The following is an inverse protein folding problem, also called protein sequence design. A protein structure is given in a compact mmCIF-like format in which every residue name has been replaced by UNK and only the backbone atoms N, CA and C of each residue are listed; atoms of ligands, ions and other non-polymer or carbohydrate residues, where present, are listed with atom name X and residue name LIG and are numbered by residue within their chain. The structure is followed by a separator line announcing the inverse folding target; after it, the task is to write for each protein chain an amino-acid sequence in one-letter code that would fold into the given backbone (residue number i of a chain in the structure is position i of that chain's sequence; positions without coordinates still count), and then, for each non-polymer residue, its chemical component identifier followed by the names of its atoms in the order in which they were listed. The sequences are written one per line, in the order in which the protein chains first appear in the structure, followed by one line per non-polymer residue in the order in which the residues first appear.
data_IF_170100782095
#
_entry.id   IF_170100782095
#
_cell.length_a   1.000
_cell.length_b   1.000
_cell.length_c   1.000
_cell.angle_alpha   90.00
_cell.angle_beta   90.00
_cell.angle_gamma   90.00
#
_symmetry.space_group_name_H-M   'P 1'
#
loop_
_entity.id
_entity.type
_entity.pdbx_description
1 polymer ?
#
# COMPACT_ATOMS: atom_id res chain seq x y z
N UNK A 1 11.35 6.24 -6.56
CA UNK A 1 10.69 4.95 -5.81
C UNK A 1 10.47 4.04 -6.36
N UNK A 2 10.97 2.94 -5.91
CA UNK A 2 11.20 1.32 -6.31
C UNK A 2 9.67 1.02 -6.99
N UNK A 3 8.60 1.58 -6.73
CA UNK A 3 7.57 1.19 -6.89
C UNK A 3 6.83 -0.01 -5.58
N UNK A 4 6.16 -0.70 -5.79
CA UNK A 4 5.50 -1.83 -4.94
C UNK A 4 6.89 -2.31 -4.04
N UNK A 5 8.27 -2.45 -4.77
CA UNK A 5 9.36 -3.11 -3.36
C UNK A 5 9.58 -2.15 -2.58
N UNK A 6 9.34 -1.13 -2.65
CA UNK A 6 9.17 0.31 -1.69
C UNK A 6 7.57 0.88 -1.27
N UNK A 7 7.39 1.93 -1.02
CA UNK A 7 6.73 2.62 -0.69
C UNK A 7 5.68 3.20 -2.13
N UNK A 8 6.35 3.40 -2.95
CA UNK A 8 6.21 4.30 -4.41
C UNK A 8 5.15 4.15 -4.93
N UNK A 9 4.26 2.74 -4.54
CA UNK A 9 2.61 2.73 -5.30
C UNK A 9 2.05 3.37 -4.26
N UNK A 10 2.05 3.40 -3.17
CA UNK A 10 1.33 3.79 -2.09
C UNK A 10 1.58 5.52 -1.94
N UNK A 11 2.79 5.93 -2.26
CA UNK A 11 2.35 7.86 -2.30
C UNK A 11 1.79 7.95 -3.80
N UNK A 12 2.31 7.31 -4.92
CA UNK A 12 1.16 7.49 -6.57
C UNK A 12 0.12 7.39 -5.72
N UNK A 13 -0.87 6.68 -5.01
CA UNK A 13 -1.81 6.50 -4.86
C UNK A 13 -2.40 7.65 -3.97
N UNK A 14 -1.76 8.33 -3.21
CA UNK A 14 -2.08 9.89 -2.25
C UNK A 14 -2.12 10.90 -3.57
N UNK A 15 -1.03 10.67 -4.04
CA UNK A 15 -0.86 11.73 -5.31
C UNK A 15 -2.25 11.81 -6.65
N UNK A 16 -2.63 10.09 -6.95
CA UNK A 16 -3.84 10.50 -7.44
C UNK A 16 -5.46 10.54 -7.08
N UNK A 17 -5.53 9.49 -5.73
CA UNK A 17 -6.63 9.97 -5.33
C UNK A 17 -6.99 10.71 -4.52
N UNK A 18 -6.23 11.57 -3.67
CA UNK A 18 -6.30 12.71 -2.95
C UNK A 18 -5.24 14.33 -3.70
N UNK A 19 -4.76 14.23 -4.87
CA UNK A 19 -4.43 15.45 -5.24
C UNK A 19 -3.44 15.69 -4.53
N UNK A 20 -2.73 15.14 -3.49
CA UNK A 20 -1.60 15.18 -3.16
C UNK A 20 0.07 16.09 -3.97
N UNK A 21 1.03 16.59 -3.57
CA UNK A 21 1.80 17.13 -3.90
C UNK A 21 2.63 15.84 -3.43
N UNK A 22 3.85 15.70 -4.21
CA UNK A 22 5.25 14.43 -4.26
C UNK A 22 5.52 14.90 -2.26
N UNK A 23 5.81 15.64 -1.74
CA UNK A 23 6.82 15.92 -0.67
C UNK A 23 5.47 15.35 0.41
N UNK A 24 4.59 15.94 0.38
CA UNK A 24 3.20 15.50 1.00
C UNK A 24 2.70 14.61 0.97
N UNK A 25 2.54 13.83 -0.15
CA UNK A 25 2.35 12.70 -0.27
C UNK A 25 3.21 11.23 0.43
N UNK A 26 4.34 12.07 0.68
CA UNK A 26 5.41 10.97 1.10
C UNK A 26 5.68 10.99 2.72
N UNK A 27 5.24 12.33 2.89
CA UNK A 27 4.99 12.32 4.48
C UNK A 27 4.14 11.69 5.45
N UNK A 28 3.17 12.34 4.23
CA UNK A 28 1.56 11.52 4.78
C UNK A 28 2.05 10.06 4.43
N UNK A 29 2.14 9.00 3.43
CA UNK A 29 2.39 7.43 3.91
C UNK A 29 3.87 6.97 4.97
N UNK A 30 4.60 7.67 5.30
CA UNK A 30 5.77 7.64 6.35
C UNK A 30 4.97 7.81 7.32
N UNK A 31 3.82 8.87 7.71
CA UNK A 31 3.58 9.09 8.97
C UNK A 31 1.88 7.51 8.99
N UNK A 32 2.07 7.51 8.18
CA UNK A 32 0.66 6.30 7.92
C UNK A 32 1.71 4.31 8.36
N UNK A 33 2.87 4.81 8.05
CA UNK A 33 3.82 3.31 8.36
C UNK A 33 4.21 3.53 9.21
N UNK A 34 4.31 4.22 9.86
CA UNK A 34 5.35 4.37 11.32
C UNK A 34 7.05 4.59 10.68
N UNK A 35 7.23 5.68 9.61
CA UNK A 35 8.80 5.23 9.20
C UNK A 35 9.51 6.72 8.36
N UNK A 36 10.16 6.95 8.48
CA UNK A 36 11.06 8.13 7.90
C UNK A 36 10.83 8.11 6.26
N UNK A 37 10.69 9.39 6.09
CA UNK A 37 10.22 9.86 4.47
C UNK A 37 11.63 8.74 3.72
N UNK A 38 12.76 9.21 4.47
CA UNK A 38 13.95 8.32 3.60
C UNK A 38 13.32 6.48 3.64
N UNK A 39 13.49 6.14 4.52
CA UNK A 39 12.88 4.96 4.73
C UNK A 39 12.10 4.46 3.96
N UNK A 40 11.11 5.17 3.16
CA UNK A 40 10.05 5.47 1.80
C UNK A 40 10.71 4.66 0.52
N UNK A 41 12.29 4.82 0.57
CA UNK A 41 12.88 4.13 -0.73
C UNK A 41 14.29 2.90 -0.18
N UNK A 42 14.00 2.85 1.16
CA UNK A 42 14.88 1.77 1.45
C UNK A 42 13.98 0.11 1.31
N UNK A 43 14.24 -0.60 0.12
CA UNK A 43 13.92 -1.64 0.07
C UNK A 43 13.72 -3.28 0.76
N UNK A 44 14.75 -3.05 2.04
CA UNK A 44 14.81 -3.88 3.32
C UNK A 44 13.68 -3.44 4.25
N UNK A 45 13.71 -2.04 4.79
CA UNK A 45 12.54 -1.57 5.62
C UNK A 45 10.83 -1.58 5.25
N UNK A 46 11.15 -1.32 3.34
CA UNK A 46 9.41 -1.55 3.39
C UNK A 46 9.43 -3.31 3.05
N UNK A 47 10.24 -4.20 3.35
CA UNK A 47 10.22 -5.71 2.75
C UNK A 47 9.67 -5.85 4.20
N UNK A 48 9.82 -5.20 5.34
CA UNK A 48 9.47 -5.83 6.61
C UNK A 48 7.89 -5.23 7.00
N UNK A 49 7.63 -3.57 6.68
CA UNK A 49 6.93 -2.92 6.84
C UNK A 49 5.42 -3.29 6.41
N UNK A 50 5.54 -4.09 4.67
CA UNK A 50 4.72 -5.14 3.77
C UNK A 50 4.66 -5.66 4.71
N UNK A 51 5.13 -6.67 5.35
CA UNK A 51 4.84 -7.88 5.48
C UNK A 51 4.19 -7.95 7.07
N UNK A 52 4.52 -7.22 7.65
CA UNK A 52 3.67 -6.95 8.82
C UNK A 52 2.13 -6.38 8.57
N UNK A 53 2.21 -4.88 8.10
CA UNK A 53 1.04 -4.95 7.46
C UNK A 53 0.02 -5.86 6.31
N UNK A 54 0.73 -6.49 5.75
CA UNK A 54 0.15 -7.20 4.68
C UNK A 54 -0.05 -6.65 3.40
N UNK A 55 0.70 -5.38 2.99
CA UNK A 55 0.15 -4.71 2.05
C UNK A 55 0.67 -5.66 0.46
N UNK A 56 1.52 -6.80 0.27
CA UNK A 56 2.29 -7.88 -0.38
C UNK A 56 3.33 -7.63 -0.86
N UNK A 57 3.67 -8.34 -0.86
CA UNK A 57 5.51 -8.23 -2.02
C UNK A 57 5.36 -8.44 -3.04
N UNK A 58 6.62 -7.36 -3.74
CA UNK A 58 6.70 -7.86 -5.05
C UNK A 58 6.74 -8.98 -5.62
N UNK A 59 7.45 -9.76 -4.83
CA UNK A 59 7.92 -11.06 -5.21
C UNK A 59 7.47 -11.84 -4.03
N UNK A 60 6.58 -12.98 -4.44
CA UNK A 60 5.86 -14.23 -3.20
C UNK A 60 6.01 -15.31 -4.17
N UNK A 61 6.19 -16.00 -3.17
CA UNK A 61 7.02 -17.30 -3.30
C UNK A 61 5.79 -18.20 -3.79
N UNK A 62 5.35 -18.99 -4.52
CA UNK A 62 4.85 -19.68 -5.82
C UNK A 62 4.35 -20.67 -4.03
N UNK A 63 2.88 -20.74 -3.86
CA UNK A 63 2.41 -21.30 -3.02
C UNK A 63 2.16 -20.40 -1.19
N UNK A 64 2.95 -19.62 -1.20
CA UNK A 64 3.03 -18.72 0.01
C UNK A 64 1.14 -18.19 0.73
N UNK A 65 1.36 -18.34 1.58
CA UNK A 65 -0.30 -17.49 1.76
C UNK A 65 0.35 -16.10 2.15
N UNK A 66 0.34 -15.43 1.48
CA UNK A 66 0.71 -13.79 1.40
C UNK A 66 -0.50 -13.22 1.11
N UNK A 67 -0.63 -12.34 1.37
CA UNK A 67 -1.34 -11.09 1.41
C UNK A 67 -1.05 -10.02 -0.14
N UNK A 68 -1.81 -10.93 -1.17
CA UNK A 68 -1.48 -9.97 -2.81
C UNK A 68 -2.99 -10.12 -3.15
N UNK A 69 -2.66 -8.88 -4.83
CA UNK A 69 -3.63 -9.18 -5.24
C UNK A 69 -4.59 -8.04 -4.99
N UNK A 70 -5.78 -8.78 -4.13
CA UNK A 70 -6.96 -8.13 -3.57
C UNK A 70 -7.04 -7.79 -1.97
N UNK A 71 -6.74 -8.86 -1.40
CA UNK A 71 -6.53 -8.60 -0.09
C UNK A 71 -5.25 -7.82 0.69
N UNK A 72 -3.96 -7.45 -0.55
CA UNK A 72 -3.53 -6.46 0.17
C UNK A 72 -3.74 -5.18 -0.36
N UNK A 73 -5.03 -4.74 -1.41
CA UNK A 73 -5.51 -3.86 -1.72
C UNK A 73 -6.91 -3.22 -0.57
N UNK A 74 -7.35 -4.47 0.09
CA UNK A 74 -8.06 -4.19 1.46
C UNK A 74 -7.26 -3.54 2.30
N UNK A 75 -6.34 -4.05 2.68
CA UNK A 75 -5.11 -3.55 3.99
C UNK A 75 -4.79 -2.29 3.30
N UNK A 76 -4.46 -1.85 1.93
CA UNK A 76 -4.04 -0.45 1.45
C UNK A 76 -5.09 0.26 2.02
N UNK A 77 -6.00 0.28 1.36
CA UNK A 77 -7.58 1.15 1.51
C UNK A 77 -7.55 1.83 3.10
N UNK A 78 -7.61 0.68 4.33
CA UNK A 78 -7.47 0.60 5.61
C UNK A 78 -6.02 1.59 6.30
N UNK A 79 -4.90 1.28 5.68
CA UNK A 79 -3.62 1.91 6.49
C UNK A 79 -3.71 3.37 5.51
N UNK A 80 -4.17 3.14 4.35
CA UNK A 80 -3.83 4.82 3.96
C UNK A 80 -5.05 5.78 4.35
N UNK A 81 -6.16 5.19 4.60
CA UNK A 81 -7.52 5.53 4.89
C UNK A 81 -8.37 5.97 3.79
N UNK A 82 -8.11 5.60 2.58
CA UNK A 82 -8.82 5.92 0.74
C UNK A 82 -9.58 5.30 0.36
N UNK A 83 -10.15 5.25 -0.20
CA UNK A 83 -11.45 4.23 -1.39
C UNK A 83 -10.58 3.81 -2.26
N UNK A 84 -10.56 2.65 -2.91
CA UNK A 84 -9.72 1.85 -3.80
C UNK A 84 -11.43 1.34 -4.46
N UNK A 85 -10.99 1.83 -5.91
CA UNK A 85 -12.28 1.13 -6.69
C UNK A 85 -12.92 0.27 -6.67
N UNK A 86 -11.58 -1.31 -7.46
CA UNK A 86 -11.62 -2.18 -6.85
C UNK A 86 -12.13 -2.78 -5.96
N UNK A 87 -11.42 -2.62 -4.79
CA UNK A 87 -12.07 -3.00 -3.50
C UNK A 87 -13.57 -2.60 -3.14
N UNK A 88 -13.93 -1.33 -3.90
CA UNK A 88 -15.61 -0.97 -3.15
C UNK A 88 -16.54 -2.03 -4.25
N UNK A 89 -15.94 -2.05 -5.60
CA UNK A 89 -16.51 -2.97 -6.32
C UNK A 89 -16.83 -4.57 -6.23
N UNK A 90 -15.53 -4.84 -5.54
CA UNK A 90 -15.42 -5.88 -5.32
C UNK A 90 -16.51 -6.13 -4.06
N UNK A 91 -16.56 -5.95 -2.92
CA UNK A 91 -17.17 -5.23 -1.54
C UNK A 91 -18.98 -5.70 -2.10
N UNK A 92 -18.98 -4.65 -2.85
CA UNK A 92 -20.10 -4.79 -3.89
C UNK A 92 -20.95 -6.36 -4.37
N UNK A 93 -19.80 -6.92 -5.41
CA UNK A 93 -20.17 -8.01 -5.81
C UNK A 93 -20.28 -9.00 -5.22
N UNK A 94 -19.61 -8.91 -4.00
CA UNK A 94 -19.55 -9.96 -3.05
C UNK A 94 -20.46 -10.53 -1.71
N UNK A 95 -21.13 -8.37 -1.98
CA UNK A 95 -22.35 -8.62 -0.65
C UNK A 95 -21.85 -8.05 0.60
N UNK A 96 -20.22 -8.07 0.70
CA UNK A 96 -20.16 -7.40 1.95
C UNK A 96 -20.19 -5.88 1.84
N UNK A 97 -20.65 -5.48 2.75
CA UNK A 97 -21.30 -4.07 3.15
C UNK A 97 -19.89 -3.26 3.89
#
# INVERSE_FOLDING_TARGET
MGGVRTAGDLVLRMELAEKMKIDQAKEYVADKLGVTVEELHDVVVMTDVRTDLGLGLAHVEPCAEENNGMAAKFRISEVLGIKINSVERFKERAGLK
#
